data_IF_190640952343
#
_entry.id   IF_190640952343
#
_cell.length_a   1.000
_cell.length_b   1.000
_cell.length_c   1.000
_cell.angle_alpha   90.00
_cell.angle_beta   90.00
_cell.angle_gamma   90.00
#
_symmetry.space_group_name_H-M   'P 1'
#
loop_
_entity.id
_entity.type
_entity.pdbx_description
1 polymer ?
#
# COMPACT_ATOMS: atom_id res chain seq x y z
N UNK A 1 52.04 61.11 29.08
CA UNK A 1 50.09 61.84 28.89
C UNK A 1 49.89 59.51 29.44
N UNK A 2 49.62 59.77 30.91
CA UNK A 2 48.32 59.96 31.58
C UNK A 2 46.81 59.27 31.10
N UNK A 3 46.55 57.82 31.44
CA UNK A 3 45.43 57.39 31.92
C UNK A 3 44.69 56.44 30.68
N UNK A 4 44.04 55.98 31.51
CA UNK A 4 43.58 54.96 32.23
C UNK A 4 42.62 53.62 32.51
N UNK A 5 42.76 53.24 33.93
CA UNK A 5 41.99 52.06 33.88
C UNK A 5 41.31 51.31 33.11
N UNK A 6 41.19 49.59 33.52
CA UNK A 6 40.54 48.39 34.87
C UNK A 6 39.80 48.06 34.72
N UNK A 7 40.06 46.55 34.79
CA UNK A 7 39.73 45.44 35.28
C UNK A 7 37.81 45.10 35.42
N UNK A 8 37.98 44.12 35.75
CA UNK A 8 37.16 43.38 36.05
C UNK A 8 35.57 42.65 35.17
N UNK A 9 34.93 41.70 35.03
CA UNK A 9 34.88 40.73 35.84
C UNK A 9 33.55 39.78 35.46
N UNK A 10 33.95 37.93 35.43
CA UNK A 10 33.51 36.95 36.04
C UNK A 10 33.17 35.76 35.51
N UNK A 11 34.01 34.91 36.09
CA UNK A 11 34.38 33.47 36.28
C UNK A 11 33.02 32.57 35.57
N UNK A 12 32.92 31.90 35.12
CA UNK A 12 32.15 30.44 35.20
C UNK A 12 33.17 29.23 34.91
N UNK A 13 33.81 28.47 35.85
CA UNK A 13 33.78 27.26 36.06
C UNK A 13 34.23 26.23 34.98
N UNK A 14 35.50 26.03 34.84
CA UNK A 14 35.77 24.72 34.01
C UNK A 14 35.65 23.64 35.09
N UNK A 15 34.44 22.35 34.34
CA UNK A 15 34.53 21.35 34.67
C UNK A 15 34.72 20.20 33.86
N UNK A 16 35.52 19.10 34.23
CA UNK A 16 35.81 18.08 33.15
C UNK A 16 34.65 17.71 32.18
N UNK A 17 34.83 17.08 30.92
CA UNK A 17 34.01 16.00 30.18
C UNK A 17 34.09 14.67 30.93
N UNK A 18 32.97 14.27 31.46
CA UNK A 18 33.49 12.62 31.81
C UNK A 18 32.58 12.44 30.31
N UNK A 19 33.28 11.53 29.74
CA UNK A 19 32.77 10.31 28.73
C UNK A 19 31.48 9.60 29.20
N UNK A 20 30.41 9.75 29.11
CA UNK A 20 29.31 8.60 29.27
C UNK A 20 28.71 8.29 27.79
N UNK A 21 29.86 7.72 26.68
CA UNK A 21 28.48 7.33 25.70
C UNK A 21 27.82 6.23 26.24
N UNK A 22 26.55 6.63 26.44
CA UNK A 22 25.45 5.91 26.11
C UNK A 22 25.57 4.76 24.79
N UNK A 23 25.20 3.63 25.23
CA UNK A 23 25.43 2.25 23.95
C UNK A 23 24.47 2.74 23.23
N UNK A 24 24.36 3.27 22.02
CA UNK A 24 23.57 3.07 20.73
C UNK A 24 23.02 1.68 20.76
N UNK A 25 21.91 1.25 21.16
CA UNK A 25 21.44 -0.47 20.70
C UNK A 25 20.73 -0.07 19.94
N UNK A 26 21.56 -0.13 18.74
CA UNK A 26 21.18 -0.13 17.10
C UNK A 26 20.86 -2.06 17.63
N UNK A 27 19.43 -1.76 17.37
CA UNK A 27 18.83 -3.34 16.71
C UNK A 27 18.72 -3.54 15.61
N UNK A 28 19.82 -4.07 15.13
CA UNK A 28 19.57 -5.11 13.92
C UNK A 28 18.65 -6.24 13.84
N UNK A 29 17.93 -5.73 13.88
CA UNK A 29 16.75 -6.89 13.50
C UNK A 29 17.07 -7.38 12.40
N UNK A 30 17.14 -8.12 12.24
CA UNK A 30 17.63 -9.02 10.80
C UNK A 30 16.49 -9.39 10.61
N UNK A 31 15.54 -8.98 9.47
CA UNK A 31 14.62 -9.18 8.99
C UNK A 31 14.27 -9.98 8.38
N UNK A 32 13.84 -11.73 9.13
CA UNK A 32 13.71 -12.60 8.56
C UNK A 32 12.67 -12.41 7.16
N UNK A 33 13.51 -12.74 6.18
CA UNK A 33 12.71 -12.10 4.88
C UNK A 33 12.01 -13.58 4.70
N UNK A 34 10.72 -13.77 5.08
CA UNK A 34 9.49 -14.89 5.18
C UNK A 34 9.50 -14.68 3.31
N UNK A 35 8.89 -15.78 2.87
CA UNK A 35 8.59 -16.21 1.81
C UNK A 35 7.10 -15.66 1.34
N UNK A 36 6.71 -15.26 0.03
CA UNK A 36 5.08 -14.89 0.19
C UNK A 36 4.46 -16.03 0.34
N UNK A 37 5.29 -17.80 0.26
CA UNK A 37 4.01 -18.59 0.96
C UNK A 37 4.17 -19.07 1.99
N UNK A 38 5.30 -19.07 2.52
CA UNK A 38 5.04 -18.95 4.18
C UNK A 38 3.78 -17.56 4.70
N UNK A 39 3.94 -16.29 3.95
CA UNK A 39 3.24 -15.22 4.55
C UNK A 39 1.85 -16.04 4.63
N UNK A 40 1.15 -16.55 3.15
CA UNK A 40 -0.27 -17.12 3.14
C UNK A 40 -0.32 -18.52 3.83
N UNK A 41 0.39 -18.74 3.89
CA UNK A 41 0.39 -20.29 5.12
C UNK A 41 0.04 -19.68 6.96
N UNK A 42 0.82 -18.38 7.00
CA UNK A 42 0.25 -18.05 8.50
C UNK A 42 -1.09 -17.06 8.22
N UNK A 43 -1.14 -17.04 7.40
CA UNK A 43 -2.82 -16.05 7.00
C UNK A 43 -4.13 -17.28 6.89
N UNK A 44 -3.84 -18.47 6.15
CA UNK A 44 -4.80 -19.54 6.34
C UNK A 44 -4.87 -20.19 7.67
N UNK A 45 -3.61 -20.10 8.67
CA UNK A 45 -4.32 -20.55 10.10
C UNK A 45 -4.84 -19.47 11.06
N UNK A 46 -5.11 -18.52 10.70
CA UNK A 46 -6.23 -17.81 11.29
C UNK A 46 -6.83 -17.73 11.51
N UNK A 47 -7.97 -17.66 12.38
CA UNK A 47 -9.27 -17.48 12.49
C UNK A 47 -9.94 -16.35 11.73
N UNK A 48 -11.09 -16.47 11.25
CA UNK A 48 -11.88 -15.40 10.40
C UNK A 48 -11.92 -14.29 11.01
N UNK A 49 -12.01 -14.02 12.00
CA UNK A 49 -11.99 -12.46 12.75
C UNK A 49 -10.58 -12.15 12.63
N UNK A 50 -9.66 -13.09 12.85
CA UNK A 50 -8.21 -12.58 12.74
C UNK A 50 -7.68 -11.83 11.62
N UNK A 51 -8.36 -13.12 10.40
CA UNK A 51 -8.27 -12.71 8.97
C UNK A 51 -8.89 -11.15 8.29
N UNK A 52 -10.05 -11.13 9.32
CA UNK A 52 -10.77 -9.68 9.11
C UNK A 52 -9.68 -8.72 9.56
N UNK A 53 -8.85 -8.75 11.25
CA UNK A 53 -8.22 -7.54 11.40
C UNK A 53 -6.76 -7.41 10.39
N UNK A 54 -6.54 -8.62 9.73
CA UNK A 54 -5.79 -8.21 9.16
C UNK A 54 -5.09 -7.97 7.90
N UNK A 55 -6.46 -7.90 7.45
CA UNK A 55 -6.89 -7.63 5.92
C UNK A 55 -6.50 -6.47 5.66
N UNK A 56 -5.72 -5.18 6.07
CA UNK A 56 -5.66 -4.25 5.71
C UNK A 56 -4.53 -4.02 5.56
N UNK A 57 -3.93 -4.63 6.31
CA UNK A 57 -2.03 -4.72 6.75
C UNK A 57 -1.95 -5.79 5.46
N UNK A 58 -2.48 -6.86 5.37
CA UNK A 58 -1.57 -7.64 4.05
C UNK A 58 -1.98 -6.58 2.71
N UNK A 59 -3.04 -6.05 2.02
CA UNK A 59 -3.33 -5.74 1.27
C UNK A 59 -2.26 -4.52 0.95
N UNK A 60 -2.53 -3.73 2.03
CA UNK A 60 -1.38 -2.21 2.21
C UNK A 60 -0.28 -2.65 2.32
N UNK A 61 0.68 -3.48 3.37
CA UNK A 61 1.90 -3.69 3.26
C UNK A 61 2.40 -4.94 2.48
N UNK A 62 1.51 -5.87 3.01
CA UNK A 62 2.20 -7.68 2.62
C UNK A 62 2.22 -7.55 0.64
N UNK A 63 1.27 -7.38 0.44
CA UNK A 63 0.79 -7.30 -0.91
C UNK A 63 2.06 -6.72 -2.15
N UNK A 64 2.43 -4.97 -1.40
CA UNK A 64 3.20 -4.56 -2.38
C UNK A 64 4.79 -4.90 -1.80
N UNK A 65 4.77 -5.66 -0.60
CA UNK A 65 6.61 -6.16 -0.44
C UNK A 65 7.16 -7.37 -0.82
N UNK A 66 5.89 -8.25 -1.49
CA UNK A 66 6.27 -9.49 -2.24
C UNK A 66 5.76 -9.12 -3.63
N UNK A 67 4.68 -8.27 -4.16
CA UNK A 67 4.68 -8.23 -5.45
C UNK A 67 5.19 -6.83 -6.45
N UNK A 68 5.85 -6.19 -5.36
CA UNK A 68 6.48 -4.79 -6.50
C UNK A 68 7.43 -5.39 -7.00
N UNK A 69 7.25 -4.60 -8.47
CA UNK A 69 8.23 -5.06 -9.34
C UNK A 69 7.67 -5.92 -10.55
N UNK A 70 6.98 -6.93 -9.61
CA UNK A 70 6.60 -8.15 -11.06
C UNK A 70 6.07 -7.45 -12.35
N UNK A 71 6.86 -8.15 -13.27
CA UNK A 71 6.45 -7.03 -14.39
C UNK A 71 5.22 -7.18 -15.36
N UNK A 72 4.33 -6.08 -15.36
CA UNK A 72 3.03 -6.12 -16.15
C UNK A 72 3.40 -6.62 -17.27
N UNK A 73 2.22 -7.34 -17.73
CA UNK A 73 2.28 -7.72 -19.41
C UNK A 73 0.53 -8.10 -19.76
N UNK A 74 -0.25 -7.65 -20.36
CA UNK A 74 -2.11 -7.85 -20.79
C UNK A 74 -2.07 -9.07 -20.52
N UNK A 75 -1.32 -9.99 -21.17
CA UNK A 75 -1.59 -11.51 -21.08
C UNK A 75 -1.27 -12.01 -19.65
N UNK A 76 -0.45 -11.17 -18.72
CA UNK A 76 0.28 -11.81 -17.36
C UNK A 76 -0.79 -12.48 -16.32
N UNK A 77 -0.39 -13.63 -16.37
CA UNK A 77 -1.19 -14.35 -15.53
C UNK A 77 -0.53 -14.88 -14.04
N UNK A 78 0.54 -14.69 -13.45
CA UNK A 78 1.22 -15.21 -12.67
C UNK A 78 0.92 -15.52 -11.09
N UNK A 79 0.91 -16.56 -10.75
CA UNK A 79 0.43 -16.83 -9.54
C UNK A 79 1.58 -16.86 -7.92
N UNK A 80 2.86 -16.63 -8.69
CA UNK A 80 4.27 -16.19 -7.94
C UNK A 80 4.96 -14.77 -8.11
N UNK A 81 4.78 -13.74 -6.79
CA UNK A 81 5.29 -12.41 -7.10
C UNK A 81 6.73 -12.62 -7.34
N UNK A 82 7.43 -11.96 -8.24
CA UNK A 82 8.17 -11.79 -8.85
C UNK A 82 9.12 -12.64 -9.68
N UNK A 83 8.08 -13.50 -10.52
CA UNK A 83 7.95 -14.53 -11.84
C UNK A 83 7.12 -14.62 -12.58
N UNK A 84 7.55 -14.38 -13.95
CA UNK A 84 6.65 -13.99 -15.30
C UNK A 84 5.83 -12.61 -15.06
N UNK A 85 4.74 -12.39 -15.67
CA UNK A 85 4.40 -11.18 -15.62
C UNK A 85 2.82 -11.55 -15.06
N UNK A 86 1.82 -10.03 -14.66
CA UNK A 86 0.65 -10.22 -14.17
C UNK A 86 0.19 -9.19 -14.42
N UNK A 87 -1.29 -9.12 -15.57
CA UNK A 87 -2.42 -8.23 -15.72
C UNK A 87 -2.91 -7.27 -14.62
N UNK A 88 -3.87 -6.36 -14.56
CA UNK A 88 -4.37 -5.29 -13.79
C UNK A 88 -5.07 -6.66 -12.94
N UNK A 89 -6.02 -6.93 -13.35
CA UNK A 89 -6.92 -7.95 -13.23
C UNK A 89 -6.87 -9.04 -12.37
N UNK A 90 -5.45 -9.90 -12.63
CA UNK A 90 -5.20 -10.98 -12.27
C UNK A 90 -4.32 -10.61 -11.20
N UNK A 91 -3.75 -9.37 -10.84
CA UNK A 91 -3.20 -8.89 -9.79
C UNK A 91 -4.48 -9.11 -8.46
N UNK A 92 -4.99 -8.38 -8.78
CA UNK A 92 -6.19 -8.16 -8.35
C UNK A 92 -7.28 -9.53 -7.17
N UNK A 93 -7.20 -10.41 -8.66
CA UNK A 93 -8.23 -11.50 -8.19
C UNK A 93 -7.18 -12.68 -8.12
N UNK A 94 -5.80 -12.75 -8.07
CA UNK A 94 -4.73 -13.87 -7.27
C UNK A 94 -4.82 -13.41 -5.73
N UNK A 95 -4.08 -11.81 -5.55
CA UNK A 95 -4.21 -11.58 -4.36
C UNK A 95 -5.01 -12.43 -3.00
N UNK A 96 -6.57 -11.29 -3.68
CA UNK A 96 -7.91 -11.66 -2.93
C UNK A 96 -8.21 -13.51 -2.75
N UNK A 97 -7.50 -14.08 -3.96
CA UNK A 97 -8.52 -15.80 -3.91
C UNK A 97 -6.95 -16.13 -2.78
N UNK A 98 -5.73 -15.89 -3.06
CA UNK A 98 -4.74 -16.36 -2.04
C UNK A 98 -4.58 -15.88 -0.57
N UNK A 99 -5.41 -15.28 -0.28
CA UNK A 99 -5.96 -14.49 1.20
C UNK A 99 -7.44 -15.01 1.58
N UNK A 100 -8.07 -15.64 0.40
CA UNK A 100 -8.79 -16.98 1.35
C UNK A 100 -10.33 -16.68 0.33
N UNK A 101 -10.21 -15.58 -0.24
CA UNK A 101 -11.44 -15.13 -0.82
C UNK A 101 -12.06 -16.26 -2.05
N UNK A 102 -13.42 -16.87 -1.80
CA UNK A 102 -13.93 -17.89 -2.65
C UNK A 102 -14.20 -17.48 -3.55
N UNK A 103 -13.57 -17.12 -4.88
CA UNK A 103 -13.86 -16.54 -6.33
C UNK A 103 -13.08 -17.54 -7.03
N UNK A 104 -14.12 -16.75 -8.88
CA UNK A 104 -13.35 -17.50 -9.92
C UNK A 104 -12.68 -16.79 -10.33
N UNK A 105 -11.30 -16.81 -10.10
CA UNK A 105 -10.25 -15.62 -9.99
C UNK A 105 -9.73 -15.48 -11.42
N UNK A 106 -9.85 -16.29 -12.59
CA UNK A 106 -9.68 -16.38 -14.15
C UNK A 106 -11.08 -15.44 -14.57
N UNK A 107 -11.67 -16.30 -14.67
CA UNK A 107 -12.94 -15.31 -15.19
C UNK A 107 -12.97 -14.01 -14.24
N UNK A 108 -13.24 -13.69 -13.36
CA UNK A 108 -13.04 -11.82 -12.66
C UNK A 108 -11.84 -11.21 -13.30
N UNK A 109 -10.77 -12.24 -13.39
CA UNK A 109 -9.78 -11.12 -14.04
C UNK A 109 -9.62 -10.66 -15.29
N UNK A 110 -10.78 -11.37 -16.28
CA UNK A 110 -10.85 -11.07 -17.72
C UNK A 110 -11.88 -10.20 -17.98
N UNK A 111 -12.93 -9.95 -16.64
CA UNK A 111 -14.03 -9.34 -17.02
C UNK A 111 -13.84 -7.73 -17.26
N UNK A 112 -14.83 -6.75 -17.14
CA UNK A 112 -14.74 -5.17 -16.61
C UNK A 112 -14.49 -5.09 -15.02
N UNK A 113 -13.80 -4.26 -14.80
CA UNK A 113 -13.38 -3.95 -13.42
C UNK A 113 -14.77 -3.67 -12.36
N UNK A 114 -15.59 -3.05 -12.99
CA UNK A 114 -17.18 -2.86 -12.88
C UNK A 114 -18.70 -4.42 -12.43
N UNK A 115 -17.69 -5.31 -13.13
CA UNK A 115 -18.28 -6.79 -12.61
C UNK A 115 -17.86 -7.07 -11.52
N UNK A 116 -16.01 -7.01 -11.51
CA UNK A 116 -15.23 -7.50 -9.96
C UNK A 116 -16.23 -6.56 -9.00
N UNK A 117 -16.17 -5.29 -9.25
CA UNK A 117 -16.59 -4.27 -7.92
C UNK A 117 -17.71 -4.65 -7.87
N UNK A 118 -18.79 -4.99 -8.32
CA UNK A 118 -20.53 -5.35 -7.99
C UNK A 118 -19.99 -6.71 -7.52
N UNK A 119 -19.50 -7.84 -7.62
CA UNK A 119 -19.22 -8.72 -7.14
C UNK A 119 -18.85 -8.79 -5.40
N UNK A 120 -17.51 -7.99 -5.66
CA UNK A 120 -17.25 -8.36 -4.07
C UNK A 120 -17.10 -6.99 -3.07
N UNK A 121 -17.64 -6.39 -3.73
CA UNK A 121 -17.83 -5.08 -2.74
C UNK A 121 -18.73 -4.35 -2.31
N UNK A 122 -19.29 -3.39 -1.41
CA UNK A 122 -20.02 -3.24 -0.69
C UNK A 122 -20.21 -1.10 -1.14
N UNK A 123 -20.86 -0.11 -0.94
CA UNK A 123 -21.08 1.29 -0.74
C UNK A 123 -20.05 1.92 -2.14
N UNK A 124 -20.85 1.16 -3.45
CA UNK A 124 -20.08 1.29 -4.44
C UNK A 124 -21.03 2.60 -4.86
N UNK A 125 -19.71 3.38 -5.45
CA UNK A 125 -19.65 4.57 -6.35
C UNK A 125 -19.23 4.81 -7.46
N UNK A 126 -19.53 5.94 -8.35
CA UNK A 126 -19.13 6.20 -9.47
C UNK A 126 -18.71 7.54 -9.54
N UNK A 127 -17.32 7.82 -9.76
CA UNK A 127 -17.24 9.71 -10.32
C UNK A 127 -16.33 9.66 -11.48
N UNK A 128 -16.53 11.13 -12.21
CA UNK A 128 -16.53 11.41 -13.15
C UNK A 128 -15.00 12.77 -12.70
N UNK A 129 -14.92 12.41 -11.86
CA UNK A 129 -13.70 13.65 -11.49
C UNK A 129 -12.77 13.06 -10.21
N UNK A 130 -11.54 13.35 -10.77
CA UNK A 130 -10.84 12.85 -9.44
C UNK A 130 -10.84 13.51 -8.24
N UNK A 131 -11.36 14.76 -7.94
CA UNK A 131 -11.43 15.22 -6.84
C UNK A 131 -12.45 14.58 -6.20
N UNK A 132 -13.37 14.49 -6.63
CA UNK A 132 -14.69 13.54 -5.85
C UNK A 132 -14.27 12.53 -5.40
N UNK A 133 -13.42 11.68 -6.12
CA UNK A 133 -13.18 10.26 -5.76
C UNK A 133 -12.41 10.65 -4.55
N UNK A 134 -11.34 11.81 -4.43
CA UNK A 134 -10.81 11.98 -3.19
C UNK A 134 -11.03 12.30 -1.99
N UNK A 135 -12.21 13.11 -2.06
CA UNK A 135 -12.91 13.60 -1.63
C UNK A 135 -13.72 12.58 -0.71
N UNK A 136 -14.35 11.73 -1.35
CA UNK A 136 -15.08 10.16 -1.07
C UNK A 136 -14.51 9.31 -0.29
N UNK A 137 -13.13 9.16 -0.47
CA UNK A 137 -11.79 8.63 0.42
C UNK A 137 -11.93 9.00 1.47
N UNK A 138 -11.44 10.33 1.76
CA UNK A 138 -11.02 11.50 3.02
C UNK A 138 -12.10 11.20 4.13
N UNK A 139 -13.60 11.45 2.86
CA UNK A 139 -14.55 11.32 4.12
C UNK A 139 -15.08 10.07 4.92
N UNK A 140 -14.08 8.81 4.36
CA UNK A 140 -14.65 7.40 5.45
C UNK A 140 -13.73 7.39 6.43
N UNK A 141 -13.75 5.55 6.62
CA UNK A 141 -13.06 5.24 8.01
C UNK A 141 -11.49 5.14 7.72
N UNK A 142 -10.27 5.59 8.57
CA UNK A 142 -9.04 5.22 7.89
C UNK A 142 -9.10 3.50 8.42
N UNK A 143 -7.68 3.07 7.63
CA UNK A 143 -7.28 1.65 7.54
C UNK A 143 -8.22 1.15 6.56
N UNK A 144 -8.91 1.31 5.32
CA UNK A 144 -9.84 0.86 4.36
C UNK A 144 -9.39 0.51 3.33
N UNK A 145 -9.83 -0.49 2.74
CA UNK A 145 -9.18 -0.89 1.49
C UNK A 145 -10.40 -0.81 0.37
N UNK A 146 -10.49 -0.34 -0.61
CA UNK A 146 -11.16 -0.08 -2.00
C UNK A 146 -10.86 -1.02 -2.77
N UNK A 147 -11.78 -1.72 -4.05
CA UNK A 147 -11.47 -1.71 -5.49
C UNK A 147 -11.95 -0.76 -6.14
N UNK A 148 -10.59 -0.39 -7.11
CA UNK A 148 -11.17 0.52 -8.14
C UNK A 148 -11.34 0.72 -9.45
N UNK A 149 -12.48 0.03 -10.27
CA UNK A 149 -12.46 0.52 -11.72
C UNK A 149 -11.82 2.01 -12.32
N UNK A 150 -11.20 1.47 -13.37
CA UNK A 150 -10.88 2.76 -14.55
C UNK A 150 -11.36 2.34 -15.66
N UNK A 151 -10.90 3.49 -16.64
CA UNK A 151 -11.60 2.57 -17.69
C UNK A 151 -11.16 1.39 -18.38
N UNK A 152 -9.99 1.35 -17.99
CA UNK A 152 -9.32 0.04 -18.96
C UNK A 152 -8.31 -0.71 -17.77
N UNK A 153 -8.67 0.03 -16.47
CA UNK A 153 -7.19 -0.15 -15.41
C UNK A 153 -8.22 -0.69 -14.14
N UNK A 154 -7.12 -1.46 -13.06
CA UNK A 154 -8.29 -1.61 -12.05
C UNK A 154 -7.09 -1.71 -10.61
N UNK A 155 -7.21 -1.54 -9.72
CA UNK A 155 -6.25 -1.80 -8.56
C UNK A 155 -7.30 -1.77 -7.22
N UNK A 156 -5.99 -2.05 -6.04
CA UNK A 156 -7.05 -1.27 -4.95
C UNK A 156 -6.63 -0.16 -4.42
N UNK A 157 -7.65 0.99 -3.88
CA UNK A 157 -7.28 2.21 -2.96
C UNK A 157 -7.05 1.52 -1.71
N UNK A 158 -6.10 2.09 -0.97
CA UNK A 158 -5.97 2.13 0.48
C UNK A 158 -6.04 3.17 1.38
N UNK A 159 -6.94 3.89 2.03
CA UNK A 159 -6.46 4.91 3.04
C UNK A 159 -5.98 4.72 4.64
N UNK A 160 -4.50 5.17 4.41
CA UNK A 160 -3.91 4.44 5.96
C UNK A 160 -4.11 6.12 6.51
N UNK A 161 -4.98 6.29 7.42
CA UNK A 161 -4.76 7.83 8.14
C UNK A 161 -5.31 8.81 7.22
N UNK A 162 -4.46 9.49 6.75
CA UNK A 162 -4.95 10.51 5.64
C UNK A 162 -4.22 10.24 4.18
N UNK A 163 -3.24 9.51 4.53
CA UNK A 163 -2.08 8.98 2.89
C UNK A 163 -3.49 8.30 2.20
N UNK A 164 -3.75 8.29 0.95
CA UNK A 164 -4.38 7.92 -0.01
C UNK A 164 -3.37 6.33 -0.66
N UNK A 165 -3.10 5.67 -1.12
CA UNK A 165 -2.64 5.03 -2.05
C UNK A 165 -3.47 4.49 -3.17
N UNK A 166 -2.50 4.03 -4.18
CA UNK A 166 -3.14 3.50 -5.43
C UNK A 166 -1.93 1.59 -5.12
N UNK A 167 -2.56 0.93 -5.29
CA UNK A 167 -1.91 -0.30 -5.70
C UNK A 167 -2.62 -1.07 -6.57
N UNK A 168 -1.44 -1.47 -7.55
CA UNK A 168 -1.56 -2.45 -9.35
C UNK A 168 -0.30 -2.69 -9.71
N UNK A 169 -1.08 -3.38 -10.41
CA UNK A 169 0.23 -3.61 -11.79
C UNK A 169 0.13 -3.09 -12.69
N UNK A 170 1.02 -1.57 -12.90
CA UNK A 170 1.47 -0.76 -13.67
C UNK A 170 1.49 -1.12 -14.84
N UNK A 171 0.96 -0.50 -15.94
CA UNK A 171 0.88 -0.91 -17.51
C UNK A 171 1.99 0.45 -17.76
N UNK A 172 2.11 1.03 -17.06
CA UNK A 172 2.45 2.33 -18.02
C UNK A 172 4.10 2.13 -17.78
N UNK A 173 4.71 1.72 -18.90
CA UNK A 173 6.08 1.83 -19.35
C UNK A 173 6.65 0.20 -18.84
N UNK A 174 5.64 -0.83 -18.57
CA UNK A 174 5.45 -1.95 -18.23
C UNK A 174 6.80 -2.43 -16.35
N UNK A 175 5.81 -0.76 -15.66
CA UNK A 175 6.37 -1.00 -14.36
C UNK A 175 6.47 -1.72 -13.40
N UNK A 176 5.40 -2.96 -13.92
CA UNK A 176 4.77 -3.52 -13.22
C UNK A 176 4.06 -3.26 -11.41
N UNK A 177 3.75 -4.48 -10.66
CA UNK A 177 3.31 -3.96 -9.66
C UNK A 177 3.78 -2.80 -8.71
N UNK A 178 3.09 -2.02 -8.19
CA UNK A 178 3.75 -1.08 -7.34
C UNK A 178 2.79 -0.31 -6.19
N UNK A 179 3.30 0.19 -5.07
CA UNK A 179 2.31 0.96 -4.26
C UNK A 179 2.60 2.74 -4.13
N UNK A 180 1.90 3.47 -4.92
CA UNK A 180 2.03 4.50 -4.88
C UNK A 180 1.37 5.92 -4.00
N UNK A 181 1.33 6.90 -4.36
CA UNK A 181 0.37 7.90 -3.29
C UNK A 181 -0.53 8.08 -4.30
N UNK A 182 -1.85 8.06 -4.25
CA UNK A 182 -3.06 8.50 -5.52
C UNK A 182 -2.70 9.47 -6.24
N UNK A 183 -2.33 10.83 -5.28
CA UNK A 183 -1.67 12.00 -6.03
C UNK A 183 -0.64 12.02 -6.91
N UNK A 184 -0.19 10.88 -7.26
CA UNK A 184 1.04 10.74 -8.26
C UNK A 184 0.94 9.89 -9.12
N UNK A 185 -0.17 8.62 -8.61
CA UNK A 185 -0.04 8.05 -9.88
C UNK A 185 -1.14 8.66 -11.10
N UNK A 186 -0.02 8.06 -11.75
CA UNK A 186 -0.01 8.75 -13.57
C UNK A 186 -1.29 7.74 -13.84
N UNK A 187 -1.57 6.43 -14.04
CA UNK A 187 -2.76 5.74 -14.71
C UNK A 187 -3.82 6.26 -13.60
N UNK A 188 -4.12 6.83 -12.68
CA UNK A 188 -4.95 7.07 -11.50
C UNK A 188 -5.65 8.81 -12.00
N UNK A 189 -4.51 9.29 -11.93
CA UNK A 189 -4.63 10.46 -12.47
C UNK A 189 -5.21 11.25 -14.16
N UNK A 190 -5.10 10.15 -15.02
CA UNK A 190 -5.25 9.90 -16.48
C UNK A 190 -6.85 9.53 -16.56
N UNK A 191 -7.12 8.58 -15.59
CA UNK A 191 -8.57 8.11 -16.11
C UNK A 191 -9.66 9.07 -15.52
N UNK A 192 -10.43 9.29 -16.84
CA UNK A 192 -11.98 9.84 -16.62
C UNK A 192 -13.09 9.12 -15.78
N UNK A 193 -12.77 7.81 -15.46
CA UNK A 193 -14.11 7.35 -15.27
C UNK A 193 -13.55 6.28 -13.83
N UNK A 194 -14.13 6.45 -12.37
CA UNK A 194 -13.74 6.14 -11.56
C UNK A 194 -15.13 4.93 -10.80
N UNK A 195 -15.05 4.03 -10.99
CA UNK A 195 -15.81 3.01 -9.95
C UNK A 195 -15.34 2.70 -9.08
N UNK A 196 -15.62 2.58 -7.60
CA UNK A 196 -15.24 2.66 -6.36
C UNK A 196 -16.19 1.63 -5.89
N UNK A 197 -15.12 0.89 -4.44
CA UNK A 197 -16.26 -0.03 -3.84
C UNK A 197 -15.75 -0.40 -2.59
N UNK A 198 -16.59 -0.12 -1.39
CA UNK A 198 -15.68 -0.62 -0.59
C UNK A 198 -15.72 -2.39 0.16
N UNK A 199 -13.70 -2.73 0.28
CA UNK A 199 -13.82 -4.18 -0.11
C UNK A 199 -13.53 -4.76 1.36
N UNK A 200 -14.44 -5.69 2.16
CA UNK A 200 -14.42 -5.77 3.07
C UNK A 200 -13.85 -7.53 3.27
N UNK A 201 -13.44 -7.85 3.95
CA UNK A 201 -12.98 -9.58 3.93
C UNK A 201 -14.45 -10.16 5.07
N UNK A 202 -15.18 -10.71 4.46
CA UNK A 202 -16.49 -11.40 5.11
C UNK A 202 -16.05 -11.65 6.36
#
# INVERSE_FOLDING_TARGET
MKYLLVFSLLILGGCKKTSDHEGNSQRNRTEVKRSYKECLTAIHQKTEAEKKQYFFKFINNDVPQFWAKTPWSFAGTSREPKKGSIACGYFVTNTLSDYGFDINRTYLAQQASSVMIKKLCTEIKYFSKRQDLEHYILGKNKNQVYLVGLDFHTGYITRENRDTYFIHSNYIKNEGVIKELTKNSRALNASETFMIGTLKYK
#
